data_IF_927001855129
#
_entry.id   IF_927001855129
#
_cell.length_a   1.000
_cell.length_b   1.000
_cell.length_c   1.000
_cell.angle_alpha   90.00
_cell.angle_beta   90.00
_cell.angle_gamma   90.00
#
_symmetry.space_group_name_H-M   'P 1'
#
loop_
_entity.id
_entity.type
_entity.pdbx_description
1 polymer ?
#
# COMPACT_ATOMS: atom_id res chain seq x y z
N UNK A 1 -4.34 -6.53 -12.55
CA UNK A 1 -4.14 -6.46 -10.71
C UNK A 1 -3.21 -7.93 -11.28
N UNK A 2 -1.74 -7.63 -10.70
CA UNK A 2 -0.65 -8.76 -11.44
C UNK A 2 -0.59 -10.07 -9.79
N UNK A 3 -0.62 -11.19 -10.26
CA UNK A 3 -1.68 -11.74 -9.30
C UNK A 3 -0.10 -12.53 -8.70
N UNK A 4 0.27 -12.49 -7.40
CA UNK A 4 1.19 -12.63 -6.80
C UNK A 4 1.01 -13.16 -5.11
N UNK A 5 1.38 -14.44 -5.03
CA UNK A 5 1.46 -15.29 -3.81
C UNK A 5 2.18 -15.04 -2.88
N UNK A 6 2.12 -14.57 -1.60
CA UNK A 6 2.11 -13.79 -0.64
C UNK A 6 2.84 -15.12 0.23
N UNK A 7 2.74 -16.19 0.32
CA UNK A 7 2.59 -17.27 1.24
C UNK A 7 3.90 -18.62 1.13
N UNK A 8 4.18 -18.10 -0.53
CA UNK A 8 5.17 -19.25 -0.82
C UNK A 8 7.12 -18.49 -1.09
N UNK A 9 7.11 -17.28 0.13
CA UNK A 9 8.80 -16.91 0.06
C UNK A 9 9.23 -16.82 1.11
N UNK A 10 10.34 -17.70 1.52
CA UNK A 10 10.86 -18.04 2.32
C UNK A 10 11.44 -16.32 2.98
N UNK A 11 11.62 -16.51 4.03
CA UNK A 11 11.97 -14.85 4.69
C UNK A 11 13.58 -14.88 4.24
N UNK A 12 14.71 -16.09 4.64
CA UNK A 12 15.76 -15.71 4.42
C UNK A 12 15.92 -15.93 2.61
N UNK A 13 15.53 -16.41 1.88
CA UNK A 13 15.25 -16.68 0.54
C UNK A 13 15.09 -14.98 0.29
N UNK A 14 14.37 -14.24 0.47
CA UNK A 14 13.63 -12.59 0.81
C UNK A 14 15.09 -11.85 0.95
N UNK A 15 15.74 -12.27 1.91
CA UNK A 15 17.33 -11.28 2.52
C UNK A 15 18.17 -11.41 1.46
N UNK A 16 17.99 -12.44 0.73
CA UNK A 16 19.44 -12.66 -0.05
C UNK A 16 18.79 -11.74 -1.27
N UNK A 17 17.68 -12.04 -1.88
CA UNK A 17 16.76 -11.38 -2.81
C UNK A 17 17.11 -9.67 -2.72
N UNK A 18 17.11 -9.09 -1.59
CA UNK A 18 16.85 -7.74 -1.35
C UNK A 18 18.50 -7.25 -1.30
N UNK A 19 19.25 -8.32 -0.45
CA UNK A 19 20.86 -7.54 -0.64
C UNK A 19 21.12 -7.80 -2.05
N UNK A 20 21.00 -8.85 -3.04
CA UNK A 20 21.46 -8.69 -4.49
C UNK A 20 21.29 -7.97 -5.27
N UNK A 21 19.91 -7.27 -5.23
CA UNK A 21 18.92 -6.06 -5.73
C UNK A 21 20.10 -4.73 -5.48
N UNK A 22 20.14 -4.48 -3.89
CA UNK A 22 21.00 -3.52 -3.03
C UNK A 22 22.37 -3.71 -3.98
N UNK A 23 23.18 -4.86 -4.37
CA UNK A 23 24.54 -4.98 -4.82
C UNK A 23 24.48 -4.54 -6.60
N UNK A 24 23.23 -4.58 -6.92
CA UNK A 24 23.09 -4.72 -8.41
C UNK A 24 22.90 -2.99 -8.39
N UNK A 25 22.17 -2.28 -7.91
CA UNK A 25 22.11 -0.83 -7.61
C UNK A 25 23.53 -0.15 -6.96
N UNK A 26 23.73 -0.39 -6.15
CA UNK A 26 25.37 0.17 -5.60
C UNK A 26 26.39 0.41 -6.81
N UNK A 27 26.49 -1.01 -8.00
CA UNK A 27 27.78 -1.21 -8.51
C UNK A 27 27.12 -0.54 -10.12
N UNK A 28 26.45 -0.05 -9.85
CA UNK A 28 25.91 1.04 -11.78
C UNK A 28 25.97 2.84 -10.60
N UNK A 29 27.71 2.75 -11.88
CA UNK A 29 28.51 4.32 -11.57
C UNK A 29 27.50 5.27 -12.22
N UNK A 30 26.00 4.97 -13.19
CA UNK A 30 25.57 5.76 -13.78
C UNK A 30 24.52 5.74 -13.63
N UNK A 31 23.89 7.18 -14.17
CA UNK A 31 22.21 6.21 -13.77
C UNK A 31 21.84 6.12 -15.31
N UNK A 32 22.10 5.82 -16.75
CA UNK A 32 22.15 5.33 -17.61
C UNK A 32 22.20 3.41 -17.53
N UNK A 33 23.23 3.33 -16.53
CA UNK A 33 24.10 2.12 -16.32
C UNK A 33 23.02 1.34 -15.07
N UNK A 34 22.44 2.52 -14.47
CA UNK A 34 21.19 2.05 -13.54
C UNK A 34 19.84 1.42 -14.51
N UNK A 35 19.52 2.14 -15.15
CA UNK A 35 18.31 2.14 -16.14
C UNK A 35 18.91 0.70 -16.54
N UNK A 36 19.55 0.31 -17.50
CA UNK A 36 19.83 -0.71 -18.01
C UNK A 36 20.14 -2.02 -17.23
N UNK A 37 20.02 -2.10 -16.43
CA UNK A 37 20.37 -2.60 -14.98
C UNK A 37 19.28 -3.10 -14.44
N UNK A 38 18.34 -2.13 -14.28
CA UNK A 38 16.68 -2.70 -14.27
C UNK A 38 15.85 -2.73 -15.02
N UNK A 39 16.39 -2.49 -16.62
CA UNK A 39 14.97 -3.22 -17.71
C UNK A 39 15.39 -4.93 -17.62
N UNK A 40 16.70 -5.58 -17.14
CA UNK A 40 17.40 -6.98 -16.82
C UNK A 40 15.54 -7.44 -15.98
N UNK A 41 15.87 -6.93 -15.04
CA UNK A 41 14.83 -6.97 -13.58
C UNK A 41 13.29 -6.64 -14.32
N UNK A 42 13.27 -5.78 -14.97
CA UNK A 42 11.28 -5.20 -14.81
C UNK A 42 11.03 -4.92 -16.11
N UNK A 43 9.83 -5.28 -15.99
CA UNK A 43 9.11 -4.81 -17.82
C UNK A 43 9.13 -2.95 -17.87
N UNK A 44 9.51 -2.62 -19.38
CA UNK A 44 9.37 -0.93 -19.71
C UNK A 44 8.35 -0.58 -18.75
N UNK A 45 6.91 -1.27 -18.63
CA UNK A 45 5.80 -0.74 -17.54
C UNK A 45 5.95 -0.53 -16.24
N UNK A 46 6.87 -1.38 -15.81
CA UNK A 46 7.05 -1.68 -14.41
C UNK A 46 8.34 -0.62 -13.89
N UNK A 47 9.10 -0.20 -15.20
CA UNK A 47 9.83 1.30 -14.95
C UNK A 47 9.37 2.37 -14.75
N UNK A 48 8.33 2.11 -15.94
CA UNK A 48 7.67 3.40 -16.15
C UNK A 48 7.09 4.02 -14.40
N UNK A 49 5.85 2.66 -14.29
CA UNK A 49 5.33 2.86 -13.05
C UNK A 49 6.29 3.51 -12.05
N UNK A 50 7.45 3.08 -11.53
CA UNK A 50 8.19 3.28 -10.71
C UNK A 50 9.28 4.70 -10.72
N UNK A 51 9.16 4.88 -11.50
CA UNK A 51 9.94 6.18 -12.44
C UNK A 51 8.44 7.19 -11.86
N UNK A 52 7.19 7.35 -12.20
CA UNK A 52 6.20 7.73 -11.86
C UNK A 52 5.68 8.29 -10.34
N UNK A 53 6.65 7.10 -9.62
CA UNK A 53 6.26 7.35 -8.35
C UNK A 53 7.30 7.50 -7.36
N UNK A 54 8.26 7.90 -8.03
CA UNK A 54 9.66 8.43 -7.51
C UNK A 54 9.12 9.91 -7.83
N UNK A 55 8.63 10.29 -8.97
CA UNK A 55 8.67 11.39 -9.63
C UNK A 55 7.65 12.35 -7.81
N UNK A 56 6.58 11.59 -7.68
CA UNK A 56 5.48 12.03 -6.72
C UNK A 56 5.71 12.61 -5.83
N UNK A 57 6.87 12.58 -4.98
CA UNK A 57 8.15 13.25 -3.83
C UNK A 57 8.00 14.81 -4.03
N UNK A 58 9.28 14.60 -5.89
CA UNK A 58 9.49 15.68 -6.15
C UNK A 58 8.19 16.90 -6.13
N UNK A 59 7.44 16.39 -7.22
CA UNK A 59 5.92 17.39 -7.62
C UNK A 59 5.50 17.60 -6.08
N UNK A 60 5.18 16.87 -5.52
CA UNK A 60 5.03 17.34 -3.68
C UNK A 60 5.71 18.34 -3.39
N UNK A 61 6.69 18.28 -3.10
CA UNK A 61 7.97 19.51 -2.83
C UNK A 61 8.21 20.48 -3.52
N UNK A 62 7.43 20.83 -5.06
CA UNK A 62 7.36 21.74 -5.78
C UNK A 62 5.91 22.42 -5.30
N UNK A 63 5.08 21.82 -3.95
CA UNK A 63 3.65 22.49 -3.85
C UNK A 63 2.52 21.64 -5.20
N UNK A 64 3.13 20.61 -5.90
CA UNK A 64 1.52 20.93 -6.36
C UNK A 64 0.59 19.55 -6.03
N UNK A 65 -0.77 20.24 -6.17
CA UNK A 65 -2.25 19.50 -5.83
C UNK A 65 -1.93 18.15 -5.96
N UNK A 66 -2.69 17.13 -5.35
CA UNK A 66 -2.73 16.00 -6.01
C UNK A 66 -3.46 15.74 -7.27
N UNK A 67 -4.36 16.47 -7.49
CA UNK A 67 -5.22 16.45 -9.07
C UNK A 67 -4.12 16.66 -10.04
N UNK A 68 -3.22 18.10 -9.92
CA UNK A 68 -2.48 18.52 -10.74
C UNK A 68 -1.39 17.42 -11.15
N UNK A 69 -0.92 16.50 -9.89
CA UNK A 69 0.26 15.46 -10.29
C UNK A 69 -0.49 14.47 -11.04
N UNK A 70 -1.78 14.12 -10.04
CA UNK A 70 -2.37 13.08 -11.08
C UNK A 70 -2.30 13.49 -12.90
N UNK A 71 -2.80 14.45 -12.92
CA UNK A 71 -2.54 15.01 -14.82
C UNK A 71 -1.59 15.15 -15.50
N UNK A 72 -0.28 15.22 -14.42
CA UNK A 72 0.76 15.44 -14.97
C UNK A 72 1.42 14.44 -15.52
N UNK A 73 1.36 13.14 -14.82
CA UNK A 73 2.30 12.06 -14.73
C UNK A 73 1.51 10.94 -14.85
N UNK A 74 0.14 11.12 -14.77
CA UNK A 74 -1.22 9.96 -15.28
C UNK A 74 -1.07 9.03 -14.36
N UNK A 75 -1.57 9.84 -13.23
CA UNK A 75 -1.46 8.73 -11.29
C UNK A 75 -2.78 8.99 -10.79
N UNK A 76 -3.26 7.98 -9.92
CA UNK A 76 -4.60 8.23 -9.34
C UNK A 76 -3.74 9.06 -8.02
N UNK A 77 -5.10 10.07 -7.57
CA UNK A 77 -4.94 10.62 -6.42
C UNK A 77 -4.35 9.58 -5.28
N UNK A 78 -5.02 8.21 -5.32
CA UNK A 78 -5.07 7.40 -4.29
C UNK A 78 -3.81 7.01 -4.33
N UNK A 79 -2.90 6.96 -5.48
CA UNK A 79 -1.41 6.69 -5.39
C UNK A 79 -0.82 7.89 -4.78
N UNK A 80 -0.72 8.70 -5.15
CA UNK A 80 -0.21 10.13 -4.39
C UNK A 80 -0.47 10.08 -3.39
N UNK A 81 -1.70 10.19 -2.48
CA UNK A 81 -1.60 9.84 -1.08
C UNK A 81 -0.85 9.18 -0.62
N UNK A 82 -1.25 7.75 -1.04
CA UNK A 82 -0.09 6.16 -0.71
C UNK A 82 1.10 6.60 -0.55
N UNK A 83 1.75 6.97 -1.34
CA UNK A 83 3.44 7.30 -1.48
C UNK A 83 3.42 8.60 -0.66
N UNK A 84 2.45 9.55 -0.46
CA UNK A 84 2.55 10.68 0.49
C UNK A 84 3.05 9.84 2.16
N UNK A 85 2.07 9.14 2.15
CA UNK A 85 2.08 8.69 3.81
C UNK A 85 2.74 7.68 3.94
N UNK A 86 3.81 7.13 3.28
CA UNK A 86 4.64 5.63 3.24
C UNK A 86 5.88 6.34 3.20
N UNK A 87 6.40 7.49 2.26
CA UNK A 87 7.65 7.67 2.28
C UNK A 87 8.53 8.96 2.45
N UNK A 88 6.89 9.87 3.37
CA UNK A 88 7.23 11.53 3.74
C UNK A 88 7.26 11.09 5.16
N UNK A 89 5.63 10.56 5.70
CA UNK A 89 5.98 10.48 6.86
C UNK A 89 6.81 9.30 8.14
N UNK A 90 7.79 10.31 8.57
CA UNK A 90 8.48 9.92 9.73
C UNK A 90 8.02 8.58 10.68
N UNK A 91 8.70 7.81 11.51
CA UNK A 91 7.79 6.66 12.22
C UNK A 91 6.76 7.51 13.31
N UNK A 92 5.78 6.36 12.77
CA UNK A 92 4.60 6.89 14.03
C UNK A 92 5.07 6.79 15.27
N UNK A 93 4.80 7.46 16.00
CA UNK A 93 4.85 7.27 17.95
C UNK A 93 3.78 6.75 17.71
N UNK A 94 3.65 5.62 18.57
CA UNK A 94 2.45 5.16 19.42
C UNK A 94 1.63 6.20 20.01
N UNK A 95 0.35 7.09 19.06
CA UNK A 95 -0.30 7.81 20.51
C UNK A 95 -1.20 7.24 21.07
N UNK A 96 -1.04 6.89 22.41
CA UNK A 96 -1.57 6.77 23.67
C UNK A 96 -2.93 7.30 23.45
N UNK A 97 -3.91 6.49 23.34
CA UNK A 97 -5.03 6.75 23.38
C UNK A 97 -5.26 7.34 24.52
N UNK A 98 -5.51 8.36 25.58
CA UNK A 98 -6.25 8.55 26.44
C UNK A 98 -7.24 8.57 26.38
N UNK A 99 -8.62 7.62 26.09
CA UNK A 99 -10.26 7.53 26.13
C UNK A 99 -10.49 8.65 27.26
N UNK A 100 -10.39 9.68 27.44
CA UNK A 100 -11.59 10.93 28.47
C UNK A 100 -12.98 10.12 28.91
N UNK A 101 -13.36 9.00 28.01
CA UNK A 101 -14.03 8.35 28.88
C UNK A 101 -14.08 6.60 28.78
N UNK A 102 -14.67 6.19 29.80
CA UNK A 102 -14.44 4.92 30.15
C UNK A 102 -15.19 4.18 28.99
N UNK A 103 -14.62 3.02 28.53
CA UNK A 103 -15.00 2.03 27.12
C UNK A 103 -16.65 2.12 27.78
N UNK A 104 -17.51 2.34 27.13
CA UNK A 104 -18.90 2.09 26.53
C UNK A 104 -19.22 0.68 26.87
N UNK A 105 -19.15 0.08 27.85
CA UNK A 105 -19.78 -1.68 27.30
C UNK A 105 -21.00 -1.76 26.18
N UNK A 106 -20.64 -1.86 25.34
CA UNK A 106 -21.11 -2.27 24.01
C UNK A 106 -22.27 -3.72 24.87
N UNK A 107 -23.42 -2.94 25.41
CA UNK A 107 -24.31 -4.06 25.16
C UNK A 107 -24.83 -4.74 24.34
N UNK A 108 -24.66 -6.14 24.16
CA UNK A 108 -24.50 -6.73 22.65
C UNK A 108 -26.47 -6.56 23.36
N UNK A 109 -26.62 -5.61 21.84
CA UNK A 109 -28.14 -5.72 21.31
C UNK A 109 -28.28 -7.12 21.29
N UNK A 110 -29.27 -7.96 21.94
CA UNK A 110 -29.50 -9.04 21.68
C UNK A 110 -29.85 -9.30 20.13
N UNK A 111 -29.98 -10.36 19.48
CA UNK A 111 -30.73 -10.52 18.07
C UNK A 111 -31.88 -10.38 17.56
N UNK A 112 -32.68 -9.44 18.17
CA UNK A 112 -34.19 -9.13 18.30
C UNK A 112 -35.04 -9.24 16.93
N UNK A 113 -33.76 -9.35 15.43
CA UNK A 113 -34.23 -9.36 14.32
C UNK A 113 -33.33 -10.50 13.88
N UNK A 114 -34.15 -11.45 13.53
CA UNK A 114 -33.60 -12.55 12.51
C UNK A 114 -34.15 -14.25 13.31
N UNK A 115 -34.62 -14.47 14.32
CA UNK A 115 -35.18 -15.87 14.42
C UNK A 115 -37.12 -15.92 14.27
N UNK A 116 -37.44 -14.57 14.54
CA UNK A 116 -38.88 -15.06 14.24
C UNK A 116 -39.42 -14.95 12.86
N UNK A 117 -38.82 -14.53 11.76
CA UNK A 117 -39.11 -14.56 10.36
C UNK A 117 -39.58 -15.49 9.70
N UNK A 118 -39.58 -16.86 10.39
CA UNK A 118 -39.67 -18.54 9.72
C UNK A 118 -40.62 -18.90 10.69
N UNK A 119 -41.37 -18.10 11.75
CA UNK A 119 -42.36 -19.23 12.44
C UNK A 119 -43.72 -19.59 11.97
N UNK A 120 -43.94 -19.03 10.61
CA UNK A 120 -44.89 -19.53 9.99
C UNK A 120 -44.88 -20.41 9.07
N UNK A 121 -44.17 -20.94 9.28
CA UNK A 121 -43.35 -22.79 8.02
C UNK A 121 -44.26 -23.74 8.93
N UNK A 122 -44.03 -23.33 9.97
CA UNK A 122 -44.41 -24.73 11.43
C UNK A 122 -45.15 -25.23 11.21
N UNK A 123 -46.54 -24.65 10.57
CA UNK A 123 -47.82 -25.10 10.70
C UNK A 123 -48.38 -25.91 9.58
N UNK A 124 -47.94 -27.29 9.84
CA UNK A 124 -48.68 -28.78 9.11
C UNK A 124 -47.48 -29.45 9.25
N UNK A 125 -47.59 -31.06 10.97
CA UNK A 125 -47.53 -31.93 11.45
C UNK A 125 -48.39 -32.28 11.80
#
# INVERSE_FOLDING_TARGET
>A
MVNISKTQFPKELRKKVWRRFYELVKRSPSEETLVKNLAVLFTSSEITMLEKRLAIPLLLAKGLSYREIGRAIDVSPVTVSFIKHRLTKGPRVPRERHSLYPPRERKRAGSSMGRDRWRWLDIER
#
